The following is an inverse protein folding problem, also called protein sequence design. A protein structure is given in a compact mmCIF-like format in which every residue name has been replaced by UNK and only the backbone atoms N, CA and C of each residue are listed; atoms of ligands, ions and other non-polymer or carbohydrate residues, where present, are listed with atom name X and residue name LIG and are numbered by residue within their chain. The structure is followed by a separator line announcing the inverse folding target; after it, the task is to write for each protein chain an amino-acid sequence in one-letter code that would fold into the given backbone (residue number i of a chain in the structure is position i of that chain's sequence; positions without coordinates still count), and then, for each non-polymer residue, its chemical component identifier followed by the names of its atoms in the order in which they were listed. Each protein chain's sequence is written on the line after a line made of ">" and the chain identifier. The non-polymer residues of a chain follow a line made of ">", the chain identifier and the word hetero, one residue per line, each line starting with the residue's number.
data_IF_232390809737
#
_entry.id   IF_232390809737
#
_cell.length_a   1.000
_cell.length_b   1.000
_cell.length_c   1.000
_cell.angle_alpha   90.00
_cell.angle_beta   90.00
_cell.angle_gamma   90.00
#
_symmetry.space_group_name_H-M   'P 1'
#
loop_
_entity.id
_entity.type
_entity.pdbx_description
1 polymer ?
#
# COMPACT_ATOMS: atom_id res chain seq x y z
N UNK A 1 21.32 -26.32 0.27
CA UNK A 1 20.53 -24.90 0.22
C UNK A 1 18.93 -25.19 -0.16
N UNK A 2 18.62 -25.16 0.79
CA UNK A 2 16.61 -25.60 0.86
C UNK A 2 16.37 -24.44 0.35
N UNK A 3 15.58 -24.76 -0.92
CA UNK A 3 15.29 -23.67 -1.86
C UNK A 3 13.76 -23.45 -0.92
N UNK A 4 13.38 -22.78 0.17
CA UNK A 4 12.01 -23.02 0.62
C UNK A 4 10.80 -22.79 -0.71
N UNK A 5 9.96 -23.37 -0.66
CA UNK A 5 8.66 -23.43 -1.60
C UNK A 5 8.21 -22.46 -1.29
N UNK A 6 7.42 -21.20 -1.87
CA UNK A 6 6.34 -20.53 -1.69
C UNK A 6 5.80 -21.30 -1.35
N UNK A 7 4.85 -20.98 -0.20
CA UNK A 7 3.73 -21.37 0.91
C UNK A 7 2.57 -20.03 0.38
N UNK A 8 1.82 -20.83 -0.16
CA UNK A 8 0.25 -19.93 -0.46
C UNK A 8 -0.62 -18.88 0.74
N UNK A 9 -0.70 -20.14 1.58
CA UNK A 9 -1.20 -19.56 2.73
C UNK A 9 -0.39 -18.65 3.53
N UNK A 10 0.92 -19.06 3.78
CA UNK A 10 1.31 -17.96 4.58
C UNK A 10 1.87 -16.77 4.04
N UNK A 11 1.99 -16.94 2.77
CA UNK A 11 2.20 -15.75 1.59
C UNK A 11 1.01 -14.75 1.91
N UNK A 12 -0.26 -15.78 1.69
CA UNK A 12 -1.51 -14.76 1.92
C UNK A 12 -1.85 -14.46 2.93
N UNK A 13 -1.41 -14.91 4.08
CA UNK A 13 -2.05 -13.70 5.34
C UNK A 13 -1.30 -12.55 5.54
N UNK A 14 0.46 -12.90 4.85
CA UNK A 14 1.64 -12.19 5.50
C UNK A 14 1.08 -10.72 4.33
N UNK A 15 0.74 -11.09 3.12
CA UNK A 15 0.43 -9.77 1.96
C UNK A 15 -0.76 -9.23 2.59
N UNK A 16 -1.83 -9.86 3.31
CA UNK A 16 -3.06 -9.58 4.43
C UNK A 16 -2.70 -8.05 5.13
N UNK A 17 -2.08 -8.80 5.95
CA UNK A 17 -1.14 -7.72 7.01
C UNK A 17 -0.38 -6.58 6.35
N UNK A 18 0.58 -7.22 5.07
CA UNK A 18 0.89 -5.75 4.49
C UNK A 18 -0.17 -4.76 3.33
N UNK A 19 -1.78 -5.17 3.01
CA UNK A 19 -2.43 -4.39 2.74
C UNK A 19 -3.32 -3.82 4.16
N UNK A 20 -2.82 -4.38 5.44
CA UNK A 20 -3.93 -3.44 6.17
C UNK A 20 -2.56 -2.68 6.74
N UNK A 21 -1.59 -2.58 6.57
CA UNK A 21 -0.24 -1.08 6.79
C UNK A 21 -0.52 -0.49 5.57
N UNK A 22 -0.68 -0.78 4.78
CA UNK A 22 -0.86 0.14 3.41
C UNK A 22 -1.82 0.90 3.84
N UNK A 23 -2.85 0.52 4.17
CA UNK A 23 -4.28 1.10 4.34
C UNK A 23 -4.19 2.09 5.46
N UNK A 24 -3.55 1.97 6.52
CA UNK A 24 -2.80 3.22 7.54
C UNK A 24 -2.62 4.00 6.67
N UNK A 25 -0.95 3.66 6.08
CA UNK A 25 0.07 4.67 5.51
C UNK A 25 -1.03 5.15 4.81
N UNK A 26 -1.57 4.76 3.69
CA UNK A 26 -2.71 5.58 2.85
C UNK A 26 -3.52 7.16 3.46
N UNK A 27 -3.83 6.55 4.46
CA UNK A 27 -4.84 8.00 5.52
C UNK A 27 -3.68 8.67 6.30
N UNK A 28 -2.86 8.20 6.44
CA UNK A 28 -1.68 9.30 7.09
C UNK A 28 -0.78 10.18 6.30
N UNK A 29 -0.56 9.71 4.98
CA UNK A 29 -0.33 10.60 3.74
C UNK A 29 -0.85 11.46 3.19
N UNK A 30 -2.36 11.04 3.31
CA UNK A 30 -3.42 12.59 3.35
C UNK A 30 -3.63 13.31 4.21
N UNK A 31 -3.27 12.72 5.66
CA UNK A 31 -3.66 13.63 6.54
C UNK A 31 -2.44 14.66 6.43
N UNK A 32 -1.48 14.16 6.07
CA UNK A 32 0.14 14.96 6.14
C UNK A 32 -0.21 16.22 4.35
N UNK A 33 -0.57 15.51 3.36
CA UNK A 33 -0.56 16.05 2.49
C UNK A 33 -1.80 17.55 2.50
N UNK A 34 -3.26 17.37 3.09
CA UNK A 34 -4.28 18.10 3.47
C UNK A 34 -3.40 19.50 4.39
N UNK A 35 -2.32 19.18 5.59
CA UNK A 35 -1.66 19.82 6.26
C UNK A 35 -0.85 20.98 5.37
N UNK A 36 -0.58 20.38 4.73
CA UNK A 36 0.69 21.41 3.41
C UNK A 36 -0.41 22.18 2.81
N UNK A 37 -1.29 21.38 2.36
CA UNK A 37 -2.38 21.99 1.24
C UNK A 37 -2.95 23.37 1.74
N UNK A 38 -3.34 23.26 2.94
CA UNK A 38 -3.86 24.13 4.02
C UNK A 38 -2.80 25.35 4.11
N UNK A 39 -1.68 24.95 3.82
CA UNK A 39 -0.79 26.16 3.39
C UNK A 39 -0.28 26.48 2.59
N UNK A 40 -0.79 26.36 1.77
CA UNK A 40 -0.47 26.66 0.36
C UNK A 40 0.84 26.29 -0.11
N UNK A 41 0.81 25.09 0.27
CA UNK A 41 2.25 24.39 -0.11
C UNK A 41 1.73 23.37 -1.08
N UNK A 42 1.18 23.65 -2.41
CA UNK A 42 0.93 22.57 -2.85
C UNK A 42 1.71 21.72 -3.95
N UNK A 43 2.93 21.96 -4.03
CA UNK A 43 3.96 21.24 -4.40
C UNK A 43 4.30 20.10 -3.60
N UNK A 44 4.34 20.09 -2.10
CA UNK A 44 4.81 19.34 -1.32
C UNK A 44 3.11 18.75 -1.30
N UNK A 45 1.96 19.23 -0.99
CA UNK A 45 0.78 18.33 -1.23
C UNK A 45 0.47 17.58 -2.04
N UNK A 46 1.40 17.94 -3.70
CA UNK A 46 0.88 17.45 -4.43
C UNK A 46 1.95 15.84 -4.76
N UNK A 47 3.04 16.62 -4.16
CA UNK A 47 3.82 14.98 -4.21
C UNK A 47 3.58 14.15 -3.38
N UNK A 48 2.75 14.60 -2.16
CA UNK A 48 2.13 13.45 -1.18
C UNK A 48 0.80 12.69 -1.62
N UNK A 49 0.18 13.44 -2.45
CA UNK A 49 -1.25 12.51 -2.58
C UNK A 49 -0.99 11.99 -3.90
N UNK A 50 0.37 12.05 -4.93
CA UNK A 50 1.17 11.15 -5.55
C UNK A 50 1.66 9.82 -4.79
N UNK A 51 2.03 9.69 -3.59
CA UNK A 51 3.10 9.00 -3.16
C UNK A 51 1.46 7.94 -2.23
N UNK A 52 0.19 8.44 -1.94
CA UNK A 52 -1.17 8.07 -1.74
C UNK A 52 -1.31 7.25 -2.65
N UNK A 53 -1.44 7.54 -4.01
CA UNK A 53 -1.93 6.93 -5.18
C UNK A 53 -1.39 5.44 -5.49
N UNK A 54 0.01 5.90 -5.27
CA UNK A 54 1.20 4.71 -5.32
C UNK A 54 0.60 3.49 -4.52
N UNK A 55 0.44 3.74 -3.36
CA UNK A 55 0.49 3.20 -2.11
C UNK A 55 -1.00 2.40 -2.89
N UNK A 56 -1.97 3.01 -2.69
CA UNK A 56 -4.01 2.32 -3.13
C UNK A 56 -3.17 1.34 -4.36
N UNK A 57 -2.47 1.79 -5.43
CA UNK A 57 -1.51 0.79 -6.44
C UNK A 57 -1.75 -0.42 -6.33
N UNK A 58 -0.54 -0.14 -5.32
CA UNK A 58 0.01 -1.25 -4.76
C UNK A 58 -0.69 -2.49 -3.85
N UNK A 59 -1.57 -1.93 -2.88
CA UNK A 59 -2.52 -2.24 -2.30
C UNK A 59 -3.46 -3.12 -3.63
N UNK A 60 -3.36 -2.96 -4.31
CA UNK A 60 -4.86 -3.08 -5.85
C UNK A 60 -3.85 -4.15 -6.38
N UNK A 61 -2.92 -3.88 -6.61
CA UNK A 61 -1.72 -5.12 -7.07
C UNK A 61 -1.76 -6.38 -6.21
N UNK A 62 -1.56 -6.32 -4.85
CA UNK A 62 -1.16 -7.07 -3.97
C UNK A 62 -2.66 -8.03 -3.85
N UNK A 63 -3.78 -7.45 -3.55
CA UNK A 63 -5.00 -8.08 -3.67
C UNK A 63 -5.70 -9.05 -4.88
N UNK A 64 -5.13 -8.55 -6.07
CA UNK A 64 -4.92 -9.44 -7.23
C UNK A 64 -3.72 -10.05 -7.13
N UNK A 65 -2.87 -10.45 -6.70
CA UNK A 65 -1.35 -11.60 -6.58
C UNK A 65 -2.04 -12.66 -5.83
N UNK A 66 -3.07 -12.04 -4.60
CA UNK A 66 -3.25 -13.00 -3.26
C UNK A 66 -4.56 -13.97 -4.12
N UNK A 67 -5.84 -13.42 -5.10
CA UNK A 67 -6.51 -13.87 -5.72
C UNK A 67 -6.14 -14.86 -6.70
N UNK A 68 -5.31 -14.70 -6.45
CA UNK A 68 -4.09 -15.40 -7.58
C UNK A 68 -3.52 -16.56 -7.37
N UNK A 69 -3.47 -17.23 -5.56
CA UNK A 69 -2.94 -17.70 -4.83
C UNK A 69 -3.88 -19.18 -4.96
N UNK A 70 -5.22 -18.53 -5.24
CA UNK A 70 -6.54 -19.96 -5.46
C UNK A 70 -6.66 -20.52 -6.52
N UNK A 71 -5.36 -20.36 -7.41
CA UNK A 71 -5.98 -20.61 -9.31
C UNK A 71 -4.73 -21.91 -9.53
#
# INVERSE_FOLDING_TARGET
>A
MTSEQPNASNDAAELSSITTVLADMQTRVVEVADRWRAVERDDVAGDLYEVERSLRNAQRRIRRAVQGFDR
#
